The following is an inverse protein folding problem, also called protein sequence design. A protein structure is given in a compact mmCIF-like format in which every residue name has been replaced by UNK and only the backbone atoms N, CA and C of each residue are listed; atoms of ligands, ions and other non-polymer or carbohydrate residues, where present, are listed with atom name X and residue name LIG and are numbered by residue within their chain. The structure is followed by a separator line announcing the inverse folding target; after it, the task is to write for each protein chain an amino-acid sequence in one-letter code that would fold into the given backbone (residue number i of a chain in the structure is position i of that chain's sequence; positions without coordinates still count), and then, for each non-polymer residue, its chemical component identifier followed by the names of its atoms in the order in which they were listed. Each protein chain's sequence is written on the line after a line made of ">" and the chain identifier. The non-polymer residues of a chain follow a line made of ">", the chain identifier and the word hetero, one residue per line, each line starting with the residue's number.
data_IF_508383471231
#
_entry.id   IF_508383471231
#
_cell.length_a   1.000
_cell.length_b   1.000
_cell.length_c   1.000
_cell.angle_alpha   90.00
_cell.angle_beta   90.00
_cell.angle_gamma   90.00
#
_symmetry.space_group_name_H-M   'P 1'
#
loop_
_entity.id
_entity.type
_entity.pdbx_description
1 polymer ?
#
# COMPACT_ATOMS: atom_id res chain seq x y z
N UNK A 1 -38.88 -25.47 -4.19
CA UNK A 1 -37.64 -25.38 -2.76
C UNK A 1 -36.64 -25.72 -3.72
N UNK A 2 -35.84 -23.61 -3.61
CA UNK A 2 -35.30 -23.04 -4.48
C UNK A 2 -33.65 -23.22 -3.86
N UNK A 3 -33.01 -24.09 -4.11
CA UNK A 3 -31.36 -24.61 -3.87
C UNK A 3 -30.99 -23.21 -4.37
N UNK A 4 -30.45 -22.02 -3.75
CA UNK A 4 -29.26 -21.40 -3.56
C UNK A 4 -27.83 -21.46 -4.44
N UNK A 5 -28.09 -20.76 -5.26
CA UNK A 5 -26.22 -20.80 -5.62
C UNK A 5 -25.48 -20.39 -5.17
N UNK A 6 -24.19 -20.82 -4.92
CA UNK A 6 -23.36 -20.49 -4.08
C UNK A 6 -22.49 -19.53 -5.47
N UNK A 7 -22.10 -18.31 -5.69
CA UNK A 7 -21.36 -17.89 -6.00
C UNK A 7 -20.19 -18.12 -5.62
N UNK A 8 -19.22 -18.74 -6.47
CA UNK A 8 -17.65 -19.33 -6.84
C UNK A 8 -17.37 -17.96 -7.00
N UNK A 9 -16.66 -17.44 -5.41
CA UNK A 9 -15.62 -16.26 -5.86
C UNK A 9 -14.66 -16.62 -6.09
N UNK A 10 -14.56 -16.54 -7.41
CA UNK A 10 -12.92 -16.58 -8.40
C UNK A 10 -12.05 -15.64 -7.32
N UNK A 11 -11.14 -16.38 -6.43
CA UNK A 11 -10.27 -15.31 -6.15
C UNK A 11 -8.95 -16.61 -6.34
N UNK A 12 -8.32 -16.31 -6.99
CA UNK A 12 -6.76 -16.31 -7.87
C UNK A 12 -5.77 -17.14 -6.66
N UNK A 13 -5.26 -17.92 -7.12
CA UNK A 13 -3.69 -18.28 -6.98
C UNK A 13 -3.02 -18.08 -6.67
N UNK A 14 -2.62 -17.25 -5.32
CA UNK A 14 -1.13 -16.49 -5.33
C UNK A 14 -0.29 -17.56 -5.28
N UNK A 15 0.14 -18.38 -6.21
CA UNK A 15 1.49 -19.34 -5.56
C UNK A 15 2.46 -17.90 -5.27
N UNK A 16 3.05 -18.43 -4.12
CA UNK A 16 4.42 -18.63 -4.03
C UNK A 16 5.31 -17.10 -4.66
N UNK A 17 5.36 -16.42 -3.72
CA UNK A 17 6.61 -15.64 -3.39
C UNK A 17 6.95 -15.29 -2.25
N UNK A 18 7.09 -16.39 -1.56
CA UNK A 18 7.84 -16.36 -0.37
C UNK A 18 9.70 -15.30 -0.92
N UNK A 19 9.69 -14.41 0.16
CA UNK A 19 10.35 -13.61 0.56
C UNK A 19 11.71 -13.37 -0.57
N UNK A 20 11.66 -12.19 -1.34
CA UNK A 20 12.21 -10.77 -1.01
C UNK A 20 11.54 -10.05 -0.94
N UNK A 21 11.24 -9.61 0.69
CA UNK A 21 11.02 -8.11 1.19
C UNK A 21 11.94 -6.96 0.74
N UNK A 22 11.44 -6.44 0.09
CA UNK A 22 12.20 -5.25 -0.99
C UNK A 22 12.72 -4.55 -0.02
N UNK A 23 13.75 -4.53 0.29
CA UNK A 23 14.28 -3.57 1.14
C UNK A 23 13.93 -2.46 1.22
N UNK A 24 13.75 -1.55 2.49
CA UNK A 24 13.24 -0.63 2.74
C UNK A 24 14.26 0.44 2.08
N UNK A 25 13.96 1.01 0.82
CA UNK A 25 15.16 2.16 -0.05
C UNK A 25 14.96 3.40 0.34
N UNK A 26 15.63 4.13 0.30
CA UNK A 26 15.60 5.49 0.11
C UNK A 26 14.45 6.02 -0.22
N UNK A 27 13.87 5.83 -1.27
CA UNK A 27 12.48 6.19 -2.46
C UNK A 27 11.67 5.76 -1.61
N UNK A 28 11.40 4.40 -0.54
CA UNK A 28 10.81 4.02 -0.01
C UNK A 28 10.41 5.58 1.44
N UNK A 29 11.70 5.64 2.08
CA UNK A 29 11.99 6.91 2.57
C UNK A 29 11.24 8.13 2.64
N UNK A 30 11.19 8.49 1.17
CA UNK A 30 11.14 9.65 1.11
C UNK A 30 9.37 10.12 0.37
N UNK A 31 8.77 9.07 0.39
CA UNK A 31 7.47 8.84 -0.16
C UNK A 31 6.64 8.74 0.97
N UNK A 32 7.18 8.04 2.29
CA UNK A 32 6.64 7.63 3.26
C UNK A 32 6.68 8.88 4.23
N UNK A 33 7.91 9.81 4.23
CA UNK A 33 8.39 10.98 4.98
C UNK A 33 6.96 11.86 5.28
N UNK A 34 6.52 12.27 3.96
CA UNK A 34 5.33 13.47 4.20
C UNK A 34 4.07 12.61 4.48
N UNK A 35 3.57 11.73 4.48
CA UNK A 35 2.78 10.37 5.29
C UNK A 35 2.91 10.24 6.64
N UNK A 36 4.15 10.65 7.38
CA UNK A 36 4.75 10.58 8.96
C UNK A 36 3.02 10.90 9.66
N UNK A 37 2.70 12.11 9.32
CA UNK A 37 1.02 12.64 10.55
C UNK A 37 0.31 11.41 10.12
N UNK A 38 0.66 10.51 9.79
CA UNK A 38 -0.81 9.49 9.90
C UNK A 38 -2.43 9.78 9.01
N UNK A 39 -1.96 11.22 8.40
CA UNK A 39 -3.60 11.42 7.37
C UNK A 39 -3.18 11.16 6.03
N UNK A 40 -4.33 11.56 5.81
CA UNK A 40 -4.71 11.28 4.32
C UNK A 40 -4.10 12.08 3.64
N UNK A 41 -3.45 11.73 2.83
CA UNK A 41 -2.05 12.94 1.49
C UNK A 41 -2.47 12.32 0.33
N UNK A 42 -2.87 13.42 -0.58
CA UNK A 42 -3.73 13.46 -2.27
C UNK A 42 -2.08 13.07 -2.67
N UNK A 43 -2.84 12.17 -3.95
CA UNK A 43 -1.41 11.64 -4.71
C UNK A 43 -0.91 13.12 -5.53
N UNK A 44 -1.21 14.02 -5.25
CA UNK A 44 -0.61 15.43 -5.88
C UNK A 44 -0.04 16.00 -5.07
N UNK A 45 0.40 15.56 -4.24
CA UNK A 45 1.28 16.23 -2.93
C UNK A 45 2.36 15.18 -2.74
N UNK A 46 2.06 14.28 -3.27
CA UNK A 46 3.16 12.90 -3.09
C UNK A 46 4.46 12.86 -4.77
N UNK A 47 5.71 12.66 -4.58
CA UNK A 47 6.45 12.43 -5.61
C UNK A 47 5.41 11.02 -6.17
N UNK A 48 5.90 11.27 -7.66
CA UNK A 48 5.37 10.57 -9.20
C UNK A 48 6.15 9.15 -9.11
N UNK A 49 6.09 8.46 -7.88
CA UNK A 49 6.94 7.30 -7.89
C UNK A 49 5.99 5.44 -8.67
N UNK A 50 5.22 5.30 -9.63
CA UNK A 50 4.20 4.45 -9.62
C UNK A 50 4.53 3.38 -8.99
N UNK A 51 6.14 2.66 -9.20
CA UNK A 51 6.86 1.43 -8.80
C UNK A 51 7.02 1.60 -6.85
N UNK A 52 7.04 3.11 -6.66
CA UNK A 52 6.89 3.18 -5.00
C UNK A 52 6.21 2.84 -4.47
N UNK A 53 5.18 3.45 -5.26
CA UNK A 53 3.56 3.31 -4.65
C UNK A 53 2.92 2.36 -5.00
N UNK A 54 2.80 1.47 -5.77
CA UNK A 54 3.10 0.20 -6.00
C UNK A 54 3.30 -0.87 -5.04
N UNK A 55 4.87 -1.03 -4.27
CA UNK A 55 5.23 -1.75 -3.57
C UNK A 55 5.21 -1.36 -1.97
N UNK A 56 4.77 -0.15 -1.63
CA UNK A 56 4.50 0.47 -0.48
C UNK A 56 3.29 -0.01 0.05
N UNK A 57 2.03 -0.16 -1.28
CA UNK A 57 0.80 -0.76 -1.02
C UNK A 57 0.57 -2.30 -0.81
N UNK A 58 1.56 -2.83 -1.79
CA UNK A 58 1.56 -4.16 -1.89
C UNK A 58 2.43 -5.22 -0.34
N UNK A 59 3.35 -4.01 0.50
CA UNK A 59 3.89 -4.43 1.35
C UNK A 59 2.91 -4.20 2.70
N UNK A 60 1.93 -3.46 2.11
CA UNK A 60 0.70 -3.26 3.30
C UNK A 60 1.72 -1.92 3.88
N UNK A 61 2.28 -1.11 3.43
CA UNK A 61 2.89 -0.31 4.76
C UNK A 61 2.29 1.46 4.25
N UNK A 62 1.24 1.49 2.94
CA UNK A 62 0.10 2.58 3.02
C UNK A 62 -1.09 1.97 2.52
N UNK A 63 -2.07 2.81 2.55
CA UNK A 63 -3.43 2.13 2.24
C UNK A 63 -3.84 3.68 1.31
N UNK A 64 -4.42 3.11 -0.02
CA UNK A 64 -5.08 4.30 -0.84
C UNK A 64 -6.57 3.98 -1.04
N UNK A 65 -7.10 5.33 -0.64
CA UNK A 65 -8.43 5.93 -1.06
C UNK A 65 -8.96 6.26 -2.13
N UNK A 66 -9.70 6.18 -2.98
CA UNK A 66 -10.44 6.93 -4.09
C UNK A 66 -11.32 8.02 -3.79
N UNK A 67 -11.51 8.82 -4.09
CA UNK A 67 -12.14 10.26 -3.47
C UNK A 67 -13.15 11.01 -4.76
N UNK A 68 -13.76 11.69 -5.05
CA UNK A 68 -14.40 12.51 -5.50
C UNK A 68 -13.25 13.61 -6.32
N UNK A 69 -12.52 13.91 -5.38
CA UNK A 69 -11.45 14.44 -5.94
C UNK A 69 -10.38 14.01 -6.67
N UNK A 70 -9.90 12.46 -6.30
CA UNK A 70 -8.76 12.14 -6.57
C UNK A 70 -8.25 10.90 -5.91
N UNK A 71 -7.48 10.44 -5.88
CA UNK A 71 -6.48 9.64 -5.11
C UNK A 71 -5.71 9.99 -3.97
N UNK A 72 -5.93 9.08 -2.71
CA UNK A 72 -5.30 9.65 -1.51
C UNK A 72 -4.91 8.32 -1.15
N UNK A 73 -3.65 8.54 0.22
CA UNK A 73 -2.58 8.12 0.20
C UNK A 73 -2.26 7.93 2.01
N UNK A 74 -2.44 7.27 2.41
CA UNK A 74 -2.16 7.61 4.21
C UNK A 74 -0.88 6.20 4.33
N UNK A 75 -0.15 6.40 5.49
CA UNK A 75 0.70 5.64 5.71
C UNK A 75 -0.19 4.24 6.91
N UNK A 76 0.59 3.25 7.14
CA UNK A 76 0.01 2.10 8.05
C UNK A 76 0.58 2.64 8.88
N UNK A 77 0.19 1.70 9.98
CA UNK A 77 1.23 1.58 11.40
C UNK A 77 2.75 0.52 10.64
N UNK A 78 2.01 -0.17 10.19
CA UNK A 78 3.46 -0.73 9.18
C UNK A 78 4.37 -0.29 8.92
N UNK A 79 3.96 0.65 8.01
CA UNK A 79 4.81 1.93 6.98
C UNK A 79 5.47 2.56 8.55
N UNK A 80 4.81 3.18 9.19
CA UNK A 80 5.49 3.82 10.15
C UNK A 80 6.92 3.04 11.12
N UNK A 81 6.17 1.80 11.11
CA UNK A 81 7.70 0.78 11.77
C UNK A 81 8.78 0.92 11.49
N UNK A 82 8.65 0.29 9.52
CA UNK A 82 9.53 0.13 9.00
C UNK A 82 10.05 1.93 8.37
N UNK A 83 9.44 2.95 8.75
CA UNK A 83 10.34 4.49 8.86
C UNK A 83 10.95 4.76 9.37
N UNK A 84 10.64 3.86 10.52
CA UNK A 84 11.20 4.31 11.99
C UNK A 84 12.83 3.23 12.53
N UNK A 85 12.61 2.49 11.44
CA UNK A 85 14.13 1.47 11.57
C UNK A 85 15.30 1.96 10.96
N UNK A 86 15.97 2.40 11.87
CA UNK A 86 17.58 2.60 11.63
C UNK A 86 18.33 1.53 10.35
N UNK A 87 19.25 2.34 9.52
CA UNK A 87 19.90 1.92 8.44
C UNK A 87 20.72 0.46 9.14
#
# INVERSE_FOLDING_TARGET
>A
METERPLETIRQDIGRHEKRKPLFNQYHRQMLDPLRDRDWVSSSKLPDHPGTTLALLRNGWMERRSTGEGVEYRMTEAGLTELSRPR
#
